data_IF_950947774653
#
_entry.id   IF_950947774653
#
_cell.length_a   1.000
_cell.length_b   1.000
_cell.length_c   1.000
_cell.angle_alpha   90.00
_cell.angle_beta   90.00
_cell.angle_gamma   90.00
#
_symmetry.space_group_name_H-M   'P 1'
#
loop_
_entity.id
_entity.type
_entity.pdbx_description
1 polymer ?
#
# COMPACT_ATOMS: atom_id res chain seq x y z
N UNK A 1 52.57 59.57 -29.67
CA UNK A 1 51.57 58.06 -30.40
C UNK A 1 50.81 58.45 -28.99
N UNK A 2 49.62 59.95 -29.07
CA UNK A 2 48.81 59.40 -29.46
C UNK A 2 47.78 58.10 -28.99
N UNK A 3 46.85 57.91 -28.35
CA UNK A 3 45.57 58.99 -27.99
C UNK A 3 44.82 58.33 -26.91
N UNK A 4 44.55 58.64 -26.07
CA UNK A 4 42.74 59.49 -25.38
C UNK A 4 41.86 59.02 -25.91
N UNK A 5 40.97 59.00 -24.19
CA UNK A 5 39.67 59.30 -23.94
C UNK A 5 38.32 58.11 -24.47
N UNK A 6 37.50 58.08 -23.36
CA UNK A 6 36.20 58.07 -23.62
C UNK A 6 35.10 57.64 -24.29
N UNK A 7 33.86 57.36 -24.20
CA UNK A 7 32.69 57.86 -22.79
C UNK A 7 32.00 56.49 -22.90
N UNK A 8 31.12 56.39 -21.48
CA UNK A 8 30.05 55.56 -21.12
C UNK A 8 28.85 55.60 -22.21
N UNK A 9 28.29 54.55 -22.32
CA UNK A 9 26.40 54.93 -23.19
C UNK A 9 25.85 53.85 -22.20
N UNK A 10 24.61 54.00 -22.13
CA UNK A 10 23.29 52.80 -21.36
C UNK A 10 23.09 52.99 -22.71
N UNK A 11 22.15 52.57 -23.07
CA UNK A 11 20.80 51.95 -23.54
C UNK A 11 20.36 51.43 -24.41
N UNK A 12 19.14 50.36 -24.12
CA UNK A 12 17.86 50.06 -24.99
C UNK A 12 18.12 49.08 -25.80
N UNK A 13 16.85 48.02 -25.90
CA UNK A 13 16.35 47.30 -26.86
C UNK A 13 16.54 46.00 -26.63
N UNK A 14 16.11 45.14 -28.13
CA UNK A 14 14.90 45.53 -27.97
C UNK A 14 14.35 43.43 -28.37
N UNK A 15 13.31 42.71 -27.51
CA UNK A 15 12.92 41.66 -27.67
C UNK A 15 11.39 41.37 -28.86
N UNK A 16 12.27 40.76 -30.00
CA UNK A 16 10.95 40.41 -31.11
C UNK A 16 11.15 39.47 -31.71
N UNK A 17 9.86 38.60 -31.46
CA UNK A 17 9.44 37.51 -32.76
C UNK A 17 10.02 36.30 -32.79
N UNK A 18 9.55 35.30 -32.86
CA UNK A 18 8.07 35.28 -33.71
C UNK A 18 7.22 33.84 -33.58
N UNK A 19 5.72 34.15 -33.41
CA UNK A 19 5.21 32.91 -32.60
C UNK A 19 4.44 32.60 -34.32
N UNK A 20 4.52 31.12 -34.20
CA UNK A 20 3.00 30.75 -35.10
C UNK A 20 2.84 29.43 -34.58
N UNK A 21 1.64 29.82 -34.41
CA UNK A 21 0.54 28.36 -34.44
C UNK A 21 0.00 28.04 -35.34
N UNK A 22 -0.71 26.47 -35.60
CA UNK A 22 -1.49 26.38 -36.17
C UNK A 22 -1.36 24.41 -36.12
N UNK A 23 -1.83 23.84 -36.05
CA UNK A 23 -3.72 23.33 -35.89
C UNK A 23 -4.07 22.04 -35.52
N UNK A 24 -4.79 21.94 -34.61
CA UNK A 24 -5.86 20.55 -34.40
C UNK A 24 -6.64 20.67 -35.31
N UNK A 25 -6.97 19.51 -35.97
CA UNK A 25 -8.03 18.94 -36.38
C UNK A 25 -8.28 17.36 -37.28
N UNK A 26 -8.81 16.98 -36.90
CA UNK A 26 -9.39 15.43 -37.00
C UNK A 26 -9.75 15.02 -38.67
N UNK A 27 -9.61 13.83 -39.06
CA UNK A 27 -10.36 13.57 -40.27
C UNK A 27 -10.03 11.69 -40.15
N UNK A 28 -11.26 11.14 -39.92
CA UNK A 28 -11.45 9.88 -40.01
C UNK A 28 -12.13 9.55 -41.29
N UNK A 29 -11.77 8.12 -42.07
CA UNK A 29 -12.06 7.40 -42.65
C UNK A 29 -11.72 6.53 -43.37
N UNK A 30 -12.52 5.08 -43.49
CA UNK A 30 -12.41 3.63 -43.97
C UNK A 30 -11.32 3.24 -44.99
N UNK A 31 -10.95 1.74 -44.57
CA UNK A 31 -11.50 0.98 -45.56
C UNK A 31 -10.44 -0.25 -44.59
N UNK A 32 -11.05 -1.53 -44.76
CA UNK A 32 -11.90 -2.10 -46.00
C UNK A 32 -12.63 -3.62 -45.03
N UNK A 33 -13.55 -4.30 -44.69
CA UNK A 33 -14.00 -5.56 -44.96
C UNK A 33 -13.66 -6.30 -44.33
N UNK A 34 -14.80 -7.29 -43.11
CA UNK A 34 -15.16 -8.69 -43.49
C UNK A 34 -16.61 -8.79 -43.39
N UNK A 35 -17.42 -8.96 -44.17
CA UNK A 35 -18.93 -9.56 -44.50
C UNK A 35 -19.18 -10.46 -43.60
N UNK A 36 -20.32 -10.68 -42.15
CA UNK A 36 -21.07 -11.28 -41.46
C UNK A 36 -22.46 -10.90 -41.52
N UNK A 37 -23.17 -11.29 -42.90
CA UNK A 37 -24.50 -11.73 -43.37
C UNK A 37 -25.33 -11.34 -41.99
N UNK A 38 -26.74 -10.18 -42.05
CA UNK A 38 -27.52 -9.66 -41.55
C UNK A 38 -28.71 -10.80 -42.16
N UNK A 39 -29.08 -11.50 -41.07
CA UNK A 39 -30.01 -13.05 -41.58
C UNK A 39 -31.39 -12.08 -41.71
N UNK A 40 -32.03 -11.51 -42.82
CA UNK A 40 -33.51 -11.14 -42.40
C UNK A 40 -34.51 -12.43 -42.63
N UNK A 41 -35.60 -11.49 -41.57
CA UNK A 41 -36.35 -12.48 -40.96
C UNK A 41 -37.66 -12.25 -42.28
N UNK A 42 -38.04 -12.90 -42.83
CA UNK A 42 -39.57 -12.45 -43.53
C UNK A 42 -40.20 -12.66 -42.64
N UNK A 43 -41.55 -11.54 -43.06
CA UNK A 43 -42.42 -11.60 -42.37
C UNK A 43 -43.33 -12.62 -42.72
N UNK A 44 -44.16 -13.30 -42.74
CA UNK A 44 -44.75 -14.60 -43.00
C UNK A 44 -46.18 -14.22 -42.29
N UNK A 45 -46.95 -14.11 -43.15
CA UNK A 45 -48.25 -13.05 -42.60
C UNK A 45 -49.18 -14.31 -41.92
N UNK A 46 -50.06 -14.59 -40.82
CA UNK A 46 -51.28 -14.78 -40.07
C UNK A 46 -51.56 -16.11 -40.40
N UNK A 47 -50.91 -16.87 -39.15
CA UNK A 47 -51.50 -18.03 -38.70
C UNK A 47 -52.41 -17.80 -38.12
N UNK A 48 -54.13 -17.89 -37.76
CA UNK A 48 -54.51 -17.62 -36.78
C UNK A 48 -54.34 -18.57 -35.91
N UNK A 49 -53.84 -18.39 -34.33
CA UNK A 49 -53.67 -18.93 -33.41
C UNK A 49 -54.61 -18.82 -32.12
N UNK A 50 -55.34 -19.62 -31.89
CA UNK A 50 -56.33 -19.41 -30.83
C UNK A 50 -55.59 -19.33 -29.43
N UNK A 51 -55.83 -18.10 -28.57
CA UNK A 51 -54.88 -17.40 -27.63
C UNK A 51 -55.47 -18.30 -26.48
N UNK A 52 -56.35 -19.02 -26.66
CA UNK A 52 -57.50 -20.31 -25.45
C UNK A 52 -56.19 -21.47 -25.14
N UNK A 53 -55.79 -21.62 -26.26
CA UNK A 53 -55.44 -23.29 -26.22
C UNK A 53 -53.98 -23.45 -25.51
N UNK A 54 -52.81 -22.11 -25.70
CA UNK A 54 -51.60 -22.05 -25.49
C UNK A 54 -51.82 -22.09 -23.65
N UNK A 55 -52.55 -21.25 -23.50
CA UNK A 55 -52.18 -21.14 -21.89
C UNK A 55 -53.07 -21.97 -20.80
N UNK A 56 -53.77 -23.06 -21.68
CA UNK A 56 -54.27 -24.48 -20.42
C UNK A 56 -53.06 -25.04 -20.36
N UNK A 57 -52.48 -25.32 -21.59
CA UNK A 57 -50.94 -26.37 -21.54
C UNK A 57 -50.36 -26.12 -20.60
N UNK A 58 -49.81 -24.22 -20.37
CA UNK A 58 -48.98 -24.29 -19.51
C UNK A 58 -48.97 -24.26 -17.72
N UNK A 59 -50.10 -23.99 -18.00
CA UNK A 59 -51.08 -23.90 -16.42
C UNK A 59 -50.92 -25.65 -16.13
N UNK A 60 -51.21 -26.81 -16.57
CA UNK A 60 -50.95 -28.20 -16.06
C UNK A 60 -49.78 -28.41 -15.89
N UNK A 61 -48.94 -27.61 -16.76
CA UNK A 61 -47.59 -28.15 -16.02
C UNK A 61 -46.88 -27.36 -15.04
N UNK A 62 -47.39 -26.72 -14.28
CA UNK A 62 -46.74 -25.68 -13.55
C UNK A 62 -46.59 -26.72 -11.89
N UNK A 63 -45.79 -27.31 -11.32
CA UNK A 63 -45.53 -27.80 -10.26
C UNK A 63 -45.86 -26.40 -9.03
N UNK A 64 -46.32 -26.64 -8.38
CA UNK A 64 -46.71 -25.98 -7.47
C UNK A 64 -45.22 -25.10 -6.83
N UNK A 65 -45.32 -23.77 -6.74
CA UNK A 65 -43.75 -23.13 -6.02
C UNK A 65 -44.55 -23.35 -4.46
N UNK A 66 -44.23 -24.23 -3.35
CA UNK A 66 -44.27 -24.42 -1.84
C UNK A 66 -43.83 -23.34 -1.91
N UNK A 67 -44.75 -22.62 -0.24
CA UNK A 67 -44.24 -21.07 0.19
C UNK A 67 -43.11 -21.61 1.05
N UNK A 68 -42.16 -20.42 1.11
CA UNK A 68 -40.39 -20.25 1.73
C UNK A 68 -39.90 -20.77 0.76
N UNK A 69 -39.45 -19.97 0.16
CA UNK A 69 -37.96 -19.98 -0.25
C UNK A 69 -37.41 -18.64 0.54
N UNK A 70 -36.45 -19.45 1.18
CA UNK A 70 -36.50 -18.98 2.80
C UNK A 70 -36.07 -17.62 2.98
N UNK A 71 -36.45 -16.60 3.65
CA UNK A 71 -35.79 -15.55 4.65
C UNK A 71 -34.04 -15.61 4.73
N UNK A 72 -33.78 -16.40 4.26
CA UNK A 72 -32.09 -17.27 5.15
C UNK A 72 -31.41 -16.95 3.69
N UNK A 73 -31.74 -17.13 2.40
CA UNK A 73 -30.50 -16.51 1.92
C UNK A 73 -30.61 -15.19 1.84
N UNK A 74 -30.41 -14.25 2.66
CA UNK A 74 -29.95 -13.08 3.16
C UNK A 74 -28.72 -13.06 4.09
N UNK A 75 -28.72 -14.35 4.77
CA UNK A 75 -27.24 -14.55 5.45
C UNK A 75 -26.27 -14.03 4.99
N UNK A 76 -26.15 -13.24 5.17
CA UNK A 76 -24.31 -12.56 5.52
C UNK A 76 -23.44 -12.89 4.61
N UNK A 77 -23.30 -12.15 3.75
CA UNK A 77 -22.25 -12.16 2.48
C UNK A 77 -20.77 -11.29 3.20
N UNK A 78 -20.69 -11.03 4.09
CA UNK A 78 -19.50 -10.69 5.24
C UNK A 78 -18.82 -11.58 6.05
N UNK A 79 -18.59 -12.32 5.45
CA UNK A 79 -17.61 -13.97 6.32
C UNK A 79 -16.49 -13.44 4.87
N UNK A 80 -15.58 -12.44 5.73
CA UNK A 80 -14.21 -12.52 4.73
C UNK A 80 -13.60 -13.84 4.67
N UNK A 81 -14.08 -14.64 3.28
CA UNK A 81 -13.41 -15.82 3.17
C UNK A 81 -11.81 -15.64 3.38
N UNK A 82 -11.48 -16.36 4.44
CA UNK A 82 -9.71 -16.36 4.72
C UNK A 82 -9.57 -17.42 3.59
N UNK A 83 -8.01 -16.39 2.36
CA UNK A 83 -7.75 -16.99 1.17
C UNK A 83 -6.85 -17.99 1.47
N UNK A 84 -7.00 -19.39 1.56
CA UNK A 84 -5.56 -20.66 1.81
C UNK A 84 -4.50 -20.05 1.58
N UNK A 85 -4.81 -19.25 -0.07
CA UNK A 85 -3.20 -19.25 -1.04
C UNK A 85 -2.97 -17.62 -0.26
N UNK A 86 -3.69 -16.86 -0.09
CA UNK A 86 -3.01 -15.32 0.80
C UNK A 86 -2.27 -15.86 1.96
N UNK A 87 -2.30 -16.66 3.12
CA UNK A 87 -1.80 -17.22 3.98
C UNK A 87 -0.65 -18.03 3.87
N UNK A 88 -0.65 -18.94 3.05
CA UNK A 88 0.71 -19.36 2.41
C UNK A 88 1.21 -18.76 1.72
N UNK A 89 0.92 -17.56 0.50
CA UNK A 89 1.90 -16.44 0.43
C UNK A 89 2.92 -15.48 1.29
N UNK A 90 2.00 -15.09 2.18
CA UNK A 90 1.83 -14.50 3.51
C UNK A 90 3.07 -15.44 3.88
N UNK A 91 3.39 -16.12 4.67
CA UNK A 91 3.99 -17.14 5.40
C UNK A 91 5.13 -17.15 4.67
N UNK A 92 5.20 -17.27 3.35
CA UNK A 92 6.42 -17.18 2.45
C UNK A 92 7.48 -16.27 2.48
N UNK A 93 6.76 -15.41 1.97
CA UNK A 93 7.22 -14.06 1.57
C UNK A 93 7.68 -13.11 2.51
N UNK A 94 7.21 -13.20 3.91
CA UNK A 94 7.51 -12.50 5.48
C UNK A 94 8.70 -12.50 5.52
N UNK A 95 9.38 -13.71 5.40
CA UNK A 95 10.56 -14.07 6.05
C UNK A 95 11.54 -13.48 5.18
N UNK A 96 11.57 -13.17 3.85
CA UNK A 96 12.33 -12.44 3.05
C UNK A 96 12.46 -10.95 2.84
N UNK A 97 11.32 -10.63 3.55
CA UNK A 97 10.60 -9.10 3.79
C UNK A 97 11.29 -8.80 5.35
N UNK A 98 11.27 -9.39 5.89
CA UNK A 98 12.10 -9.22 7.10
C UNK A 98 13.32 -9.22 7.12
N UNK A 99 13.96 -10.10 6.35
CA UNK A 99 15.88 -10.25 5.59
C UNK A 99 16.18 -9.03 4.68
N UNK A 100 15.22 -8.96 4.42
CA UNK A 100 15.33 -7.41 3.60
C UNK A 100 15.63 -6.15 4.35
N UNK A 101 14.64 -6.10 5.09
CA UNK A 101 14.29 -4.76 6.11
C UNK A 101 15.90 -4.75 6.85
N UNK A 102 16.09 -5.73 7.35
CA UNK A 102 17.31 -5.66 8.17
C UNK A 102 18.68 -5.41 7.61
N UNK A 103 18.58 -6.12 5.85
CA UNK A 103 19.50 -5.64 5.32
C UNK A 103 19.67 -4.15 4.52
N UNK A 104 18.24 -3.42 4.70
CA UNK A 104 18.15 -2.23 4.22
C UNK A 104 18.55 -1.17 5.81
N UNK A 105 18.88 -1.72 6.80
CA UNK A 105 19.03 -1.65 8.38
C UNK A 105 20.78 -1.63 8.46
N UNK A 106 21.17 -2.53 7.90
CA UNK A 106 22.42 -2.67 8.31
C UNK A 106 23.41 -2.11 7.08
N UNK A 107 22.83 -1.83 6.22
CA UNK A 107 23.83 -1.16 4.87
C UNK A 107 23.55 0.25 4.52
N UNK A 108 22.66 0.86 5.74
CA UNK A 108 21.85 2.19 5.13
C UNK A 108 22.93 3.37 5.07
N UNK A 109 23.93 3.22 5.43
CA UNK A 109 25.47 4.08 5.21
C UNK A 109 25.87 4.34 4.09
N UNK A 110 26.19 2.90 3.49
CA UNK A 110 26.48 2.92 1.93
C UNK A 110 25.75 2.77 0.66
N UNK A 111 24.11 2.71 1.07
CA UNK A 111 22.70 2.29 -0.05
C UNK A 111 21.75 3.32 0.29
N UNK A 112 21.35 3.51 -0.69
CA UNK A 112 19.83 4.45 -0.16
C UNK A 112 19.01 3.02 0.61
N UNK A 113 18.55 3.42 2.20
CA UNK A 113 18.32 2.86 2.83
C UNK A 113 18.00 3.99 4.21
N UNK A 114 18.03 2.70 5.39
CA UNK A 114 18.54 3.05 6.78
C UNK A 114 17.53 2.61 7.33
N UNK A 115 18.01 2.85 8.77
CA UNK A 115 17.10 2.12 9.97
C UNK A 115 16.04 2.48 9.91
N UNK A 116 15.58 3.69 9.60
CA UNK A 116 13.80 4.19 9.49
C UNK A 116 13.07 3.15 8.45
N UNK A 117 13.39 3.17 7.17
CA UNK A 117 13.07 2.40 6.14
C UNK A 117 12.72 0.52 6.40
N UNK A 118 14.12 0.74 7.04
CA UNK A 118 14.31 -1.51 7.35
C UNK A 118 13.41 -1.45 8.59
N UNK A 119 13.04 -0.71 9.66
CA UNK A 119 12.30 -1.14 10.47
C UNK A 119 10.57 -1.06 9.98
N UNK A 120 10.26 0.00 9.51
CA UNK A 120 8.84 0.35 8.22
C UNK A 120 8.89 -1.37 7.35
N UNK A 121 9.88 -1.71 6.63
CA UNK A 121 9.55 -3.18 5.82
C UNK A 121 9.39 -4.30 7.18
N UNK A 122 10.74 -4.12 8.13
CA UNK A 122 9.81 -5.79 8.75
C UNK A 122 8.84 -5.61 9.38
N UNK A 123 8.04 -3.64 10.21
CA UNK A 123 7.26 -3.99 10.18
C UNK A 123 5.62 -4.67 9.63
N UNK A 124 6.12 -3.85 7.93
CA UNK A 124 4.74 -4.32 7.00
C UNK A 124 4.93 -5.85 6.96
N UNK A 125 6.08 -6.61 7.37
CA UNK A 125 6.35 -7.74 6.83
C UNK A 125 5.14 -8.81 7.93
N UNK A 126 5.44 -8.23 9.23
CA UNK A 126 4.61 -8.97 10.30
C UNK A 126 2.82 -8.27 10.56
N UNK A 127 2.69 -7.24 9.96
CA UNK A 127 1.36 -6.82 9.50
C UNK A 127 0.36 -7.13 8.48
N UNK A 128 1.54 -8.13 7.28
CA UNK A 128 1.02 -8.62 6.32
C UNK A 128 0.54 -10.23 7.10
N UNK A 129 1.49 -10.68 7.92
CA UNK A 129 1.22 -12.07 8.64
C UNK A 129 -0.23 -11.67 9.50
N UNK A 130 -0.45 -10.69 9.93
CA UNK A 130 -1.63 -9.84 11.11
C UNK A 130 -2.98 -9.95 10.20
N UNK A 131 -2.51 -9.19 8.21
CA UNK A 131 -3.71 -9.14 7.48
C UNK A 131 -4.30 -10.82 7.23
N UNK A 132 -3.14 -11.62 6.82
CA UNK A 132 -3.67 -13.09 6.50
C UNK A 132 -4.25 -13.92 7.39
N UNK A 133 -3.93 -14.03 8.85
CA UNK A 133 -4.38 -15.29 9.69
C UNK A 133 -5.28 -14.08 10.58
N UNK A 134 -5.50 -12.70 10.69
CA UNK A 134 -6.37 -12.38 11.48
C UNK A 134 -5.79 -11.80 12.60
N UNK A 135 -5.91 -10.73 12.96
CA UNK A 135 -5.57 -9.64 14.30
C UNK A 135 -5.42 -10.72 15.94
N UNK A 136 -6.85 -11.15 15.99
CA UNK A 136 -7.00 -11.95 17.24
C UNK A 136 -5.83 -13.26 17.30
N UNK A 137 -5.48 -14.11 16.36
CA UNK A 137 -4.61 -14.85 16.60
C UNK A 137 -3.08 -14.35 16.54
N UNK A 138 -2.97 -13.08 15.97
CA UNK A 138 -1.96 -12.51 16.11
C UNK A 138 -1.31 -11.91 16.94
N UNK A 139 -2.15 -11.19 17.75
CA UNK A 139 -2.13 -10.30 19.09
C UNK A 139 -1.79 -11.35 20.33
N UNK A 140 -2.17 -13.17 20.02
CA UNK A 140 -1.70 -14.43 20.82
C UNK A 140 0.04 -14.61 20.27
N UNK A 141 -0.11 -14.33 19.27
CA UNK A 141 1.66 -14.81 19.09
C UNK A 141 2.26 -13.36 19.13
N UNK A 142 1.97 -12.08 18.91
CA UNK A 142 2.73 -11.02 19.43
C UNK A 142 2.33 -11.04 20.92
N UNK A 143 3.44 -11.03 21.94
CA UNK A 143 3.43 -10.20 23.29
C UNK A 143 3.46 -8.75 22.92
N UNK A 144 2.76 -7.78 23.55
CA UNK A 144 2.37 -6.94 23.76
C UNK A 144 3.65 -5.80 24.55
N UNK A 145 4.09 -6.50 25.35
CA UNK A 145 5.22 -6.12 25.97
C UNK A 145 6.66 -6.47 25.54
N UNK A 146 6.76 -7.33 24.74
CA UNK A 146 7.82 -7.75 23.65
C UNK A 146 8.08 -6.47 22.57
N UNK A 147 6.98 -5.91 21.67
CA UNK A 147 6.60 -4.85 21.44
C UNK A 147 7.33 -3.32 21.98
N UNK A 148 6.42 -3.72 23.35
CA UNK A 148 6.91 -1.80 23.86
C UNK A 148 8.27 -2.30 24.49
N UNK A 149 8.78 -3.25 24.90
CA UNK A 149 10.03 -3.71 25.38
C UNK A 149 11.43 -3.43 24.09
N UNK A 150 10.73 -3.92 22.92
CA UNK A 150 11.72 -3.51 21.53
C UNK A 150 11.45 -1.65 21.33
N UNK A 151 10.58 -1.01 21.49
CA UNK A 151 10.14 0.25 21.18
C UNK A 151 11.55 1.14 22.53
N UNK A 152 11.18 0.65 24.05
CA UNK A 152 11.69 0.90 25.22
C UNK A 152 13.49 0.60 24.96
N UNK A 153 13.67 -0.21 24.19
CA UNK A 153 15.48 -0.50 24.14
C UNK A 153 15.86 -0.24 22.91
N UNK A 154 15.20 0.32 21.81
CA UNK A 154 15.73 0.92 21.26
C UNK A 154 16.03 2.15 21.66
N UNK A 155 14.76 3.24 22.15
CA UNK A 155 14.50 4.37 22.19
C UNK A 155 15.87 4.26 23.56
N UNK A 156 16.08 3.52 24.53
CA UNK A 156 16.94 3.86 25.31
C UNK A 156 18.69 3.60 24.92
N UNK A 157 18.63 2.86 23.99
CA UNK A 157 20.34 2.75 23.45
C UNK A 157 20.42 3.93 22.25
N UNK A 158 19.85 4.34 21.68
CA UNK A 158 19.32 5.69 21.13
C UNK A 158 20.20 6.68 21.99
N UNK A 159 19.37 7.04 22.85
CA UNK A 159 18.96 8.48 23.85
C UNK A 159 20.35 7.68 24.88
N UNK A 160 20.93 6.85 25.27
CA UNK A 160 21.75 6.45 25.73
C UNK A 160 23.19 6.31 24.45
N UNK A 161 23.14 6.54 23.33
CA UNK A 161 24.41 6.92 23.01
C UNK A 161 24.44 8.60 22.36
N UNK A 162 23.58 9.06 23.04
CA UNK A 162 23.25 10.72 22.67
C UNK A 162 23.58 11.60 23.82
N UNK A 163 23.47 11.06 24.74
CA UNK A 163 23.50 11.45 26.07
C UNK A 163 25.06 10.75 26.85
N UNK A 164 25.60 9.88 26.45
CA UNK A 164 26.79 9.05 26.84
C UNK A 164 28.06 9.78 26.41
N UNK A 165 27.55 10.43 24.72
CA UNK A 165 28.51 11.39 24.27
C UNK A 165 28.82 12.07 25.26
N UNK A 166 28.10 12.88 25.60
CA UNK A 166 28.45 13.99 26.88
C UNK A 166 29.18 13.51 27.93
N UNK A 167 29.16 12.17 28.11
CA UNK A 167 30.11 11.44 29.72
C UNK A 167 31.25 11.49 28.93
N UNK A 168 31.41 10.95 27.61
CA UNK A 168 32.96 11.08 26.89
C UNK A 168 33.08 12.55 26.65
N UNK A 169 32.96 13.45 27.33
CA UNK A 169 33.10 15.07 26.89
C UNK A 169 33.03 15.85 25.32
N UNK A 170 32.20 14.57 24.46
CA UNK A 170 31.90 15.36 23.36
C UNK A 170 30.09 16.06 23.53
N UNK A 171 29.84 16.49 22.21
CA UNK A 171 28.51 17.39 22.03
C UNK A 171 27.53 15.59 22.05
N UNK A 172 26.13 15.89 21.94
CA UNK A 172 25.17 15.14 21.79
C UNK A 172 25.15 14.64 20.62
N UNK A 173 25.27 12.95 20.53
CA UNK A 173 25.39 12.46 19.12
C UNK A 173 26.71 12.09 18.40
N UNK A 174 27.91 12.72 19.35
CA UNK A 174 29.01 12.87 18.47
C UNK A 174 30.20 11.58 18.98
N UNK A 175 29.58 10.80 17.69
CA UNK A 175 29.87 9.02 17.51
C UNK A 175 31.48 8.92 17.80
N UNK A 176 32.15 9.77 17.52
CA UNK A 176 33.72 9.67 17.46
C UNK A 176 34.47 9.59 18.57
N UNK A 177 33.80 10.21 19.71
CA UNK A 177 34.29 10.08 21.14
C UNK A 177 34.03 9.09 21.85
N UNK A 178 33.51 8.04 21.27
CA UNK A 178 33.46 6.82 21.45
C UNK A 178 34.79 5.65 21.54
N UNK A 179 34.81 4.46 22.21
CA UNK A 179 35.93 4.03 22.15
C UNK A 179 36.08 3.02 20.90
N UNK A 180 34.65 2.44 20.05
CA UNK A 180 34.93 2.17 19.11
C UNK A 180 34.67 3.01 17.27
N UNK A 181 34.44 1.63 16.38
CA UNK A 181 34.82 2.81 15.15
C UNK A 181 33.55 3.48 15.03
N UNK A 182 33.40 4.40 14.18
CA UNK A 182 32.25 5.48 14.34
C UNK A 182 31.58 4.32 13.08
N UNK A 183 31.68 3.69 12.26
CA UNK A 183 31.49 2.60 11.60
C UNK A 183 30.24 1.83 12.53
N UNK A 184 31.13 1.09 13.38
CA UNK A 184 30.07 0.70 14.52
C UNK A 184 29.22 1.00 15.13
N UNK A 185 29.39 2.30 15.51
CA UNK A 185 28.27 3.36 16.28
C UNK A 185 27.49 3.25 15.66
N UNK A 186 27.53 4.06 14.55
CA UNK A 186 26.19 4.15 13.35
C UNK A 186 25.71 2.81 13.23
N UNK A 187 26.29 1.83 12.78
CA UNK A 187 25.38 0.01 12.71
C UNK A 187 24.61 0.29 14.00
N UNK A 188 24.68 0.63 15.19
CA UNK A 188 24.55 0.31 16.71
C UNK A 188 23.10 1.60 16.61
N UNK A 189 23.52 2.66 16.41
CA UNK A 189 22.13 3.26 16.30
C UNK A 189 21.17 2.65 15.05
N UNK A 190 21.43 2.41 14.21
CA UNK A 190 20.85 2.24 12.86
C UNK A 190 19.90 0.84 13.38
N UNK A 191 20.41 0.01 14.20
CA UNK A 191 19.85 -1.15 14.71
C UNK A 191 18.79 -0.66 15.74
N UNK A 192 19.21 0.02 16.66
CA UNK A 192 18.50 0.83 17.75
C UNK A 192 17.23 1.54 16.92
N UNK A 193 17.46 2.26 16.20
CA UNK A 193 16.50 3.14 15.51
C UNK A 193 15.32 1.96 14.72
N UNK A 194 15.73 1.02 14.13
CA UNK A 194 15.14 0.08 13.17
C UNK A 194 14.38 -0.78 14.19
N UNK A 195 14.39 -1.39 15.37
CA UNK A 195 14.30 -1.89 16.75
C UNK A 195 13.02 -1.06 17.22
N UNK A 196 13.19 0.29 17.69
CA UNK A 196 11.92 0.91 17.96
C UNK A 196 11.16 1.69 16.92
N UNK A 197 11.72 1.70 15.92
CA UNK A 197 10.80 1.84 14.33
C UNK A 197 9.25 0.99 14.25
N UNK A 198 10.17 -0.46 13.99
CA UNK A 198 9.57 -1.53 13.71
C UNK A 198 8.66 -2.00 15.30
N UNK A 199 8.79 -1.84 16.72
CA UNK A 199 7.67 -1.97 17.65
C UNK A 199 6.53 -1.30 17.42
N UNK A 200 6.89 0.31 17.53
CA UNK A 200 5.94 1.18 17.13
C UNK A 200 4.74 0.99 15.83
N UNK A 201 5.11 0.75 14.71
CA UNK A 201 4.71 0.53 14.11
C UNK A 201 3.53 -0.62 14.77
N UNK A 202 4.20 -2.33 14.56
CA UNK A 202 3.65 -3.31 14.89
C UNK A 202 2.58 -2.85 16.00
N UNK A 203 2.79 -2.04 17.03
CA UNK A 203 2.40 -1.90 18.21
C UNK A 203 1.18 -0.89 18.22
N UNK A 204 1.06 -0.37 17.31
CA UNK A 204 -0.01 0.72 16.76
C UNK A 204 -1.09 -0.06 15.66
N UNK A 205 -0.56 -0.76 15.18
CA UNK A 205 -1.49 -1.11 14.08
C UNK A 205 -2.52 -2.56 14.92
N UNK A 206 -1.62 -3.32 15.74
CA UNK A 206 -2.20 -4.24 16.71
C UNK A 206 -3.08 -3.45 17.45
N UNK A 207 -3.02 -2.41 18.02
CA UNK A 207 -3.49 -1.78 19.21
C UNK A 207 -4.65 -1.06 18.35
N UNK A 208 -4.58 -0.66 16.83
CA UNK A 208 -5.44 0.13 16.18
C UNK A 208 -6.66 -1.19 15.75
N UNK A 209 -6.24 -2.02 15.31
CA UNK A 209 -7.19 -3.38 15.19
C UNK A 209 -7.54 -3.45 16.68
N UNK A 210 -7.73 -3.64 17.93
CA UNK A 210 -8.07 -4.09 18.85
C UNK A 210 -9.60 -3.13 19.34
N UNK A 211 -8.73 -1.70 18.99
CA UNK A 211 -9.94 -1.01 19.57
C UNK A 211 -11.44 -0.70 18.10
N UNK A 212 -11.46 -2.17 17.65
CA UNK A 212 -12.94 -2.03 16.96
C UNK A 212 -13.74 -2.63 17.29
N UNK A 213 -13.20 -4.08 18.22
CA UNK A 213 -13.48 -5.34 19.17
C UNK A 213 -14.07 -4.61 20.47
N UNK A 214 -14.00 -3.26 20.97
CA UNK A 214 -14.58 -2.84 22.16
C UNK A 214 -15.62 -1.75 22.05
N UNK A 215 -15.82 -1.54 20.24
CA UNK A 215 -16.39 -0.51 20.28
C UNK A 215 -18.21 -0.90 19.49
N UNK A 216 -18.35 -1.94 19.61
CA UNK A 216 -19.29 -3.49 19.36
C UNK A 216 -20.47 -3.29 20.46
N UNK A 217 -19.97 -2.97 21.95
CA UNK A 217 -20.78 -3.17 23.27
C UNK A 217 -21.59 -2.27 23.32
N UNK A 218 -21.81 -1.46 22.93
CA UNK A 218 -22.93 -0.28 23.17
C UNK A 218 -24.28 -0.55 24.17
N UNK A 219 -23.73 0.31 25.70
CA UNK A 219 -24.91 0.33 26.28
C UNK A 219 -25.98 0.37 26.05
#
# INVERSE_FOLDING_TARGET
>A
MTGDNRDTDVDDGTNAGVDERTDFESDATQSTRSDAEIHGYDVDEESHEDPGSAARDTAERAEPIGPERGEDELETVTDVAESPVVKTASRTITPFVIAFGIYLTLFGTSLPGGAFQGGVVMATGIVLVAMAFGFGPTQEWLDARALVGLFLLGSAIFGGVAFGALVYGGDVLELYVFPLSVEDMVKLVEVAIAALVSGVIIGLVVWLASGFEKGGESI
#
